data_IF_302837574861
#
_entry.id   IF_302837574861
#
_cell.length_a   1.000
_cell.length_b   1.000
_cell.length_c   1.000
_cell.angle_alpha   90.00
_cell.angle_beta   90.00
_cell.angle_gamma   90.00
#
_symmetry.space_group_name_H-M   'P 1'
#
loop_
_entity.id
_entity.type
_entity.pdbx_description
1 polymer ?
#
# COMPACT_ATOMS: atom_id res chain seq x y z
N UNK A 1 -32.35 -17.81 -30.59
CA UNK A 1 -32.34 -16.48 -30.31
C UNK A 1 -30.95 -16.61 -29.55
N UNK A 2 -29.67 -15.95 -30.09
CA UNK A 2 -28.79 -15.81 -28.92
C UNK A 2 -28.80 -13.94 -28.33
N UNK A 3 -28.46 -14.01 -27.32
CA UNK A 3 -28.52 -12.63 -26.98
C UNK A 3 -27.17 -12.36 -26.72
N UNK A 4 -26.62 -11.30 -27.55
CA UNK A 4 -25.14 -11.32 -28.25
C UNK A 4 -24.69 -9.77 -26.37
N UNK A 5 -24.15 -10.06 -25.54
CA UNK A 5 -23.92 -8.91 -24.97
C UNK A 5 -22.88 -8.47 -25.19
N UNK A 6 -22.67 -6.91 -25.61
CA UNK A 6 -21.64 -6.39 -26.04
C UNK A 6 -21.47 -5.55 -24.80
N UNK A 7 -19.95 -5.96 -24.36
CA UNK A 7 -19.50 -5.51 -23.03
C UNK A 7 -18.43 -4.43 -24.06
N UNK A 8 -19.18 -2.80 -23.95
CA UNK A 8 -18.54 -1.83 -24.57
C UNK A 8 -17.79 -1.43 -23.30
N UNK A 9 -15.91 -1.86 -23.10
CA UNK A 9 -14.63 -1.17 -22.15
C UNK A 9 -14.87 0.11 -23.03
N UNK A 10 -15.09 0.96 -21.65
CA UNK A 10 -15.09 2.50 -21.79
C UNK A 10 -13.45 2.24 -21.54
N UNK A 11 -12.45 2.70 -21.82
CA UNK A 11 -10.82 3.08 -20.96
C UNK A 11 -11.34 4.35 -20.26
N UNK A 12 -11.31 3.76 -18.61
CA UNK A 12 -11.11 5.16 -17.75
C UNK A 12 -9.69 5.32 -17.68
N UNK A 13 -9.16 6.74 -17.95
CA UNK A 13 -8.59 7.41 -18.01
C UNK A 13 -8.47 8.32 -16.51
N UNK A 14 -7.41 7.89 -16.14
CA UNK A 14 -6.99 8.42 -14.21
C UNK A 14 -6.59 9.22 -14.82
N UNK A 15 -7.00 10.73 -14.85
CA UNK A 15 -6.19 12.04 -14.66
C UNK A 15 -5.35 12.39 -13.08
N UNK A 16 -4.30 12.15 -13.30
CA UNK A 16 -4.00 12.08 -12.30
C UNK A 16 -2.42 13.28 -11.95
N UNK A 17 -3.05 14.77 -11.45
CA UNK A 17 -2.11 15.66 -11.04
C UNK A 17 -1.24 15.42 -9.78
N UNK A 18 0.19 14.56 -10.56
CA UNK A 18 1.08 13.92 -9.26
C UNK A 18 2.22 14.73 -9.78
N UNK A 19 2.66 15.87 -8.52
CA UNK A 19 3.88 16.25 -9.03
C UNK A 19 5.38 15.13 -8.55
N UNK A 20 5.56 14.07 -7.49
CA UNK A 20 6.40 13.32 -7.53
C UNK A 20 5.71 11.79 -8.69
N UNK A 21 7.08 11.24 -8.80
CA UNK A 21 6.41 9.74 -9.87
C UNK A 21 5.92 8.81 -7.99
N UNK A 22 5.10 8.28 -8.31
CA UNK A 22 4.56 7.01 -7.40
C UNK A 22 5.46 6.34 -8.19
N UNK A 23 6.13 5.36 -7.07
CA UNK A 23 6.49 3.86 -7.58
C UNK A 23 5.40 2.70 -7.63
N UNK A 24 3.93 3.01 -6.29
CA UNK A 24 3.71 1.97 -6.37
C UNK A 24 2.05 2.51 -5.59
N UNK A 25 0.79 2.20 -6.15
CA UNK A 25 -0.14 2.45 -6.31
C UNK A 25 -1.15 1.44 -5.46
N UNK A 26 -2.38 1.44 -4.51
CA UNK A 26 -3.30 0.34 -4.50
C UNK A 26 -4.56 0.92 -4.05
N UNK A 27 -5.61 0.47 -4.63
CA UNK A 27 -6.74 0.96 -4.27
C UNK A 27 -7.23 0.22 -3.20
N UNK A 28 -7.33 1.13 -1.86
CA UNK A 28 -8.79 0.74 -0.46
C UNK A 28 -9.75 0.69 -1.03
N UNK A 29 -10.88 1.27 -1.68
CA UNK A 29 -11.84 1.26 -2.15
C UNK A 29 -12.19 1.58 -3.92
N UNK A 30 -13.65 1.35 -4.22
CA UNK A 30 -13.69 1.66 -5.56
C UNK A 30 -13.34 3.68 -5.83
N UNK A 31 -13.58 4.48 -4.88
CA UNK A 31 -13.26 5.87 -4.48
C UNK A 31 -12.27 6.21 -4.06
N UNK A 32 -11.06 5.89 -3.36
CA UNK A 32 -9.79 5.61 -2.65
C UNK A 32 -8.50 4.84 -2.93
N UNK A 33 -7.31 5.11 -3.11
CA UNK A 33 -6.12 4.68 -3.40
C UNK A 33 -5.60 5.31 -2.73
N UNK A 34 -3.73 4.62 -2.10
CA UNK A 34 -2.94 5.00 -1.28
C UNK A 34 -1.56 4.77 -2.55
N UNK A 35 -0.85 6.00 -2.36
CA UNK A 35 0.45 5.82 -3.31
C UNK A 35 1.47 6.03 -2.35
N UNK A 36 2.87 6.06 -2.69
CA UNK A 36 4.04 6.05 -2.41
C UNK A 36 5.06 6.23 -3.61
N UNK A 37 5.60 7.28 -3.42
CA UNK A 37 6.99 7.77 -3.82
C UNK A 37 8.15 7.11 -4.24
N UNK A 38 9.16 6.95 -5.01
CA UNK A 38 10.21 6.07 -4.23
C UNK A 38 11.74 6.97 -4.03
N UNK A 39 10.82 8.11 -3.72
CA UNK A 39 11.57 9.31 -3.41
C UNK A 39 12.40 9.17 -2.01
N UNK A 40 13.98 9.66 -1.98
CA UNK A 40 14.39 9.10 -0.53
C UNK A 40 14.30 10.05 0.39
N UNK A 41 14.09 11.46 0.27
CA UNK A 41 13.41 12.95 0.95
C UNK A 41 11.62 12.91 1.72
N UNK A 42 11.19 11.90 0.69
CA UNK A 42 9.77 11.70 1.09
C UNK A 42 9.44 10.25 1.99
N UNK A 43 8.54 10.74 3.24
CA UNK A 43 8.13 9.59 4.15
C UNK A 43 7.13 9.32 4.49
N UNK A 44 6.40 9.13 2.91
CA UNK A 44 4.84 9.51 3.16
C UNK A 44 3.92 8.68 3.01
N UNK A 45 2.75 7.91 3.37
CA UNK A 45 1.81 7.23 2.03
C UNK A 45 0.95 8.22 1.95
N UNK A 46 0.51 8.70 0.66
CA UNK A 46 -0.40 9.25 0.38
C UNK A 46 -1.77 8.63 0.21
N UNK A 47 -2.89 9.50 0.45
CA UNK A 47 -3.96 8.60 0.16
C UNK A 47 -4.70 9.77 -1.00
N UNK A 48 -5.50 9.23 -1.63
CA UNK A 48 -6.01 9.53 -2.71
C UNK A 48 -7.78 9.42 -2.64
N UNK A 49 -8.53 10.35 -3.17
CA UNK A 49 -10.20 10.27 -2.93
C UNK A 49 -10.67 10.97 -4.60
N UNK A 50 -11.91 9.96 -4.65
CA UNK A 50 -12.38 10.80 -6.30
C UNK A 50 -13.16 11.81 -5.56
N UNK A 51 -12.90 12.76 -5.82
CA UNK A 51 -14.01 14.26 -6.06
C UNK A 51 -14.39 14.31 -7.32
N UNK A 52 -15.42 14.56 -7.65
CA UNK A 52 -16.13 15.43 -8.76
C UNK A 52 -15.19 14.58 -10.20
N UNK A 53 -15.21 13.27 -9.98
CA UNK A 53 -14.40 12.58 -11.13
C UNK A 53 -13.02 12.44 -11.42
N UNK A 54 -12.35 13.15 -10.17
CA UNK A 54 -10.89 13.36 -10.38
C UNK A 54 -10.33 12.55 -9.09
N UNK A 55 -9.09 11.88 -8.91
CA UNK A 55 -8.91 11.59 -7.80
C UNK A 55 -7.70 12.80 -7.27
N UNK A 56 -8.14 13.37 -6.11
CA UNK A 56 -7.04 14.60 -5.36
C UNK A 56 -6.60 13.59 -4.06
N UNK A 57 -5.54 14.62 -3.93
CA UNK A 57 -4.53 13.97 -2.78
C UNK A 57 -5.10 14.73 -1.40
N UNK A 58 -5.81 14.16 -0.79
CA UNK A 58 -6.22 14.44 1.07
C UNK A 58 -5.01 14.22 1.96
N UNK A 59 -4.47 15.79 1.55
CA UNK A 59 -3.42 15.74 2.52
C UNK A 59 -3.88 15.54 4.18
N UNK A 60 -4.36 15.80 4.63
CA UNK A 60 -4.40 14.81 6.31
C UNK A 60 -5.11 14.17 6.38
N UNK A 61 -4.91 13.13 5.41
CA UNK A 61 -5.65 12.25 5.85
C UNK A 61 -4.37 10.91 5.31
N UNK A 62 -3.17 11.73 4.51
CA UNK A 62 -1.89 10.97 4.34
C UNK A 62 -1.23 10.70 5.77
N UNK A 63 -0.31 9.46 5.19
CA UNK A 63 0.56 9.28 7.13
C UNK A 63 1.68 9.10 6.74
N UNK A 64 1.94 9.89 8.07
CA UNK A 64 3.64 10.22 8.25
C UNK A 64 4.25 8.83 9.03
N UNK A 65 5.67 8.43 8.20
CA UNK A 65 6.07 7.45 7.91
C UNK A 65 7.99 7.60 9.01
N UNK A 66 8.45 6.88 9.39
CA UNK A 66 9.34 6.81 10.36
C UNK A 66 10.56 7.95 9.41
N UNK A 67 11.46 9.19 9.59
CA UNK A 67 12.03 9.40 8.79
C UNK A 67 13.69 8.61 8.27
N UNK A 68 13.41 8.21 6.48
CA UNK A 68 14.56 7.57 6.75
C UNK A 68 15.06 8.29 5.29
N UNK A 69 15.66 9.14 4.98
CA UNK A 69 16.68 9.98 3.99
C UNK A 69 17.52 9.27 3.13
N UNK A 70 18.51 8.13 3.36
CA UNK A 70 19.19 7.40 3.17
C UNK A 70 18.83 6.60 1.87
N UNK A 71 17.81 5.81 2.47
CA UNK A 71 16.95 4.43 1.45
C UNK A 71 16.08 5.25 0.41
N UNK A 72 16.59 4.53 -0.86
CA UNK A 72 15.70 4.78 -2.01
C UNK A 72 14.35 3.48 -1.81
N UNK A 73 12.76 3.78 -1.86
CA UNK A 73 11.58 2.86 -2.17
C UNK A 73 11.86 2.21 -3.01
N UNK A 74 11.78 0.48 -3.52
CA UNK A 74 11.80 -0.26 -4.21
C UNK A 74 10.42 -0.78 -4.46
N UNK A 75 9.63 -0.54 -5.71
CA UNK A 75 8.99 -1.67 -6.37
C UNK A 75 8.13 -3.29 -6.15
N UNK A 76 9.53 -3.82 -5.21
CA UNK A 76 9.33 -4.82 -5.48
C UNK A 76 8.39 -5.41 -4.50
N UNK A 77 7.58 -4.93 -3.84
CA UNK A 77 6.77 -5.34 -2.80
C UNK A 77 5.07 -4.51 -2.24
N UNK A 78 4.25 -5.08 -3.02
CA UNK A 78 3.07 -4.53 -3.59
C UNK A 78 2.27 -3.66 -1.86
N UNK A 79 1.56 -3.18 -2.69
CA UNK A 79 0.49 -2.34 -1.59
C UNK A 79 -0.28 -3.81 -1.25
N UNK A 80 -0.24 -4.51 -0.49
CA UNK A 80 -1.61 -5.57 0.09
C UNK A 80 -2.21 -5.41 0.82
N UNK A 81 -3.53 -4.81 0.50
CA UNK A 81 -4.89 -4.22 1.34
C UNK A 81 -5.48 -5.82 2.00
N UNK A 82 -5.68 -6.12 2.92
CA UNK A 82 -6.72 -7.02 3.34
C UNK A 82 -8.04 -6.32 3.78
N UNK A 83 -9.00 -6.75 3.02
CA UNK A 83 -10.08 -6.01 3.56
C UNK A 83 -11.09 -6.60 4.72
N UNK A 84 -10.92 -8.20 4.27
CA UNK A 84 -11.59 -8.88 5.83
C UNK A 84 -11.18 -8.05 7.16
N UNK A 85 -9.98 -7.93 7.32
CA UNK A 85 -9.14 -7.56 8.53
C UNK A 85 -8.76 -5.92 8.57
N UNK A 86 -9.20 -5.41 7.50
CA UNK A 86 -8.89 -4.24 7.42
C UNK A 86 -7.66 -3.60 7.60
N UNK A 87 -6.52 -4.30 7.11
CA UNK A 87 -5.18 -4.56 7.41
C UNK A 87 -4.63 -3.80 6.02
N UNK A 88 -3.37 -2.62 5.52
CA UNK A 88 -2.81 -2.60 4.88
C UNK A 88 -1.23 -3.44 5.19
N UNK A 89 -0.61 -3.92 4.75
CA UNK A 89 0.68 -4.10 4.63
C UNK A 89 1.68 -3.16 3.64
N UNK A 90 2.89 -2.67 3.55
CA UNK A 90 3.67 -1.58 2.92
C UNK A 90 4.99 -1.50 3.00
N UNK A 91 5.17 -2.19 2.24
CA UNK A 91 7.27 -1.75 2.41
C UNK A 91 7.18 -0.58 1.80
N UNK A 92 8.36 0.30 3.02
CA UNK A 92 9.04 1.16 2.28
C UNK A 92 10.31 1.57 2.68
N UNK A 93 11.02 1.39 1.96
CA UNK A 93 12.36 1.71 2.03
C UNK A 93 12.90 0.01 2.83
N UNK A 94 13.59 0.19 4.03
CA UNK A 94 13.77 -0.87 4.43
C UNK A 94 13.03 -1.56 5.71
N UNK A 95 11.89 -0.92 5.68
CA UNK A 95 10.60 -0.61 7.14
C UNK A 95 9.01 -1.72 6.06
N UNK A 96 8.80 -2.39 6.72
CA UNK A 96 7.38 -3.03 6.54
C UNK A 96 6.89 -2.55 7.68
N UNK A 97 5.48 -1.46 7.10
CA UNK A 97 4.01 -1.33 7.86
C UNK A 97 3.26 -1.91 7.89
N UNK A 98 2.35 -2.25 9.22
CA UNK A 98 1.23 -2.54 9.02
C UNK A 98 0.47 -1.69 9.96
N UNK A 99 -0.32 -1.18 8.80
CA UNK A 99 -1.53 0.20 9.04
C UNK A 99 -2.93 -0.74 8.78
N UNK A 100 -3.87 -0.58 9.93
CA UNK A 100 -5.30 -0.37 10.20
C UNK A 100 -6.02 0.65 9.45
N UNK A 101 -7.05 0.33 9.02
CA UNK A 101 -7.91 1.60 8.85
C UNK A 101 -8.79 1.31 9.69
N UNK A 102 -9.34 2.35 10.94
CA UNK A 102 -9.62 2.62 12.08
C UNK A 102 -11.48 2.89 11.72
N UNK A 103 -11.64 3.80 10.37
CA UNK A 103 -12.86 4.65 10.32
C UNK A 103 -12.84 5.10 9.15
N UNK A 104 -13.01 4.29 8.04
CA UNK A 104 -13.35 5.35 6.72
C UNK A 104 -12.63 5.84 5.67
N UNK A 105 -11.34 5.64 5.96
CA UNK A 105 -10.59 5.91 5.12
C UNK A 105 -9.26 6.93 6.42
N UNK A 106 -9.43 6.50 7.83
CA UNK A 106 -8.83 6.79 8.60
C UNK A 106 -7.78 5.92 8.63
N UNK A 107 -6.29 5.95 8.76
CA UNK A 107 -5.28 4.65 9.15
C UNK A 107 -4.14 5.18 10.06
N UNK A 108 -4.36 3.98 10.57
CA UNK A 108 -2.78 4.32 11.56
C UNK A 108 -1.71 3.43 11.81
N UNK A 109 -0.75 3.35 11.91
CA UNK A 109 0.44 1.91 11.97
C UNK A 109 0.22 1.97 13.40
N UNK A 110 0.16 0.56 12.92
CA UNK A 110 0.02 -0.56 14.29
C UNK A 110 0.96 -1.42 14.70
N UNK A 111 1.46 -1.68 13.84
CA UNK A 111 3.10 -2.20 13.64
C UNK A 111 4.18 -2.14 12.70
N UNK A 112 5.36 -2.12 13.10
CA UNK A 112 6.36 -2.07 11.93
C UNK A 112 7.63 -2.92 12.11
N UNK A 113 7.73 -3.53 10.65
CA UNK A 113 9.22 -4.70 11.04
C UNK A 113 10.24 -3.46 10.27
N UNK A 114 11.51 -3.55 11.01
CA UNK A 114 12.60 -3.12 10.05
C UNK A 114 13.73 -4.42 9.27
N UNK A 115 13.68 -4.31 8.14
CA UNK A 115 14.62 -5.78 7.99
C UNK A 115 15.73 -5.41 7.24
N UNK A 116 16.74 -4.43 7.64
CA UNK A 116 17.75 -3.95 7.49
C UNK A 116 18.45 -3.91 5.48
N UNK A 117 17.36 -4.59 5.05
CA UNK A 117 17.41 -4.44 3.62
C UNK A 117 16.59 -3.78 2.95
N UNK A 118 16.96 -3.48 1.47
CA UNK A 118 16.06 -2.84 0.48
C UNK A 118 15.16 -4.26 -0.29
N UNK A 119 16.10 -5.26 -0.03
CA UNK A 119 15.36 -6.84 -1.16
C UNK A 119 14.38 -7.57 -0.38
N UNK A 120 13.50 -6.46 -0.16
CA UNK A 120 12.44 -7.27 0.57
C UNK A 120 10.74 -7.50 -0.12
N UNK A 121 10.65 -8.88 0.23
CA UNK A 121 9.61 -9.50 -1.16
C UNK A 121 8.56 -10.10 0.22
N UNK A 122 7.37 -9.88 -0.22
CA UNK A 122 6.58 -11.22 0.77
C UNK A 122 5.14 -10.71 0.84
N UNK A 123 4.44 -11.23 1.77
CA UNK A 123 2.76 -11.34 1.07
C UNK A 123 2.29 -11.47 2.46
N UNK A 124 0.71 -11.72 2.37
CA UNK A 124 -0.02 -12.06 3.57
C UNK A 124 -1.28 -13.50 3.47
N UNK A 125 -2.04 -14.05 3.95
CA UNK A 125 -2.81 -14.88 3.80
C UNK A 125 -3.88 -14.44 3.06
N UNK A 126 -4.96 -15.38 2.32
CA UNK A 126 -6.44 -14.56 2.16
C UNK A 126 -6.63 -14.30 3.38
N UNK A 127 -7.03 -14.29 4.46
CA UNK A 127 -7.40 -14.61 5.40
C UNK A 127 -6.93 -13.35 6.52
N UNK A 128 -5.63 -13.17 5.75
CA UNK A 128 -5.00 -12.36 6.98
C UNK A 128 -4.37 -12.26 8.03
N UNK A 129 -4.13 -13.44 8.30
CA UNK A 129 -3.81 -14.46 9.62
C UNK A 129 -1.73 -14.42 9.70
N UNK A 130 -1.62 -15.03 8.99
CA UNK A 130 -0.14 -14.30 8.32
C UNK A 130 0.31 -13.63 7.59
N UNK A 131 1.67 -13.16 7.76
CA UNK A 131 2.31 -12.77 7.03
C UNK A 131 4.15 -13.06 6.82
N UNK A 132 4.32 -13.67 5.90
CA UNK A 132 5.23 -13.62 5.51
C UNK A 132 6.36 -13.07 4.34
N UNK A 133 7.18 -13.51 4.75
CA UNK A 133 8.27 -12.49 3.71
C UNK A 133 9.80 -13.21 3.68
N UNK A 134 10.85 -12.70 3.36
CA UNK A 134 11.67 -12.90 2.48
C UNK A 134 12.94 -12.20 3.77
N UNK A 135 13.46 -12.92 4.22
CA UNK A 135 14.13 -12.26 5.55
C UNK A 135 15.83 -12.42 5.25
N UNK A 136 16.35 -11.37 4.99
CA UNK A 136 18.04 -11.43 4.80
C UNK A 136 18.61 -12.33 6.40
N UNK A 137 18.17 -12.06 7.24
CA UNK A 137 18.87 -12.59 8.35
C UNK A 137 18.81 -13.86 8.62
N UNK A 138 17.96 -14.53 7.95
CA UNK A 138 17.97 -16.10 7.95
C UNK A 138 18.26 -16.61 6.80
N UNK A 139 18.18 -15.97 5.53
CA UNK A 139 18.79 -16.09 3.97
C UNK A 139 17.28 -17.50 3.82
N UNK A 140 15.91 -16.73 3.90
CA UNK A 140 15.02 -17.94 4.14
C UNK A 140 13.73 -17.25 4.55
N UNK A 141 12.35 -17.58 4.47
CA UNK A 141 11.42 -17.31 4.63
C UNK A 141 11.19 -16.69 6.23
N UNK A 142 10.66 -15.63 6.44
CA UNK A 142 10.10 -15.72 8.23
C UNK A 142 8.04 -15.08 8.18
N UNK A 143 7.59 -16.10 8.58
CA UNK A 143 6.34 -16.13 9.26
C UNK A 143 6.14 -15.44 10.28
N UNK A 144 5.35 -14.55 10.47
CA UNK A 144 4.57 -13.84 11.66
C UNK A 144 2.94 -14.51 11.88
N UNK A 145 2.36 -14.68 12.17
CA UNK A 145 0.85 -14.52 13.43
C UNK A 145 0.44 -13.43 13.54
N UNK A 146 -0.66 -12.89 12.55
CA UNK A 146 -0.70 -11.71 13.08
C UNK A 146 -1.92 -11.33 14.20
N UNK A 147 -1.55 -10.59 15.54
CA UNK A 147 -2.29 -10.88 16.79
C UNK A 147 -3.38 -9.92 17.09
N UNK A 148 -3.87 -9.05 15.75
CA UNK A 148 -4.43 -7.62 15.39
C UNK A 148 -5.80 -7.94 15.82
N UNK A 149 -7.11 -7.03 16.80
CA UNK A 149 -8.16 -7.62 16.59
C UNK A 149 -8.54 -6.08 15.89
#
# INVERSE_FOLDING_TARGET
MIVQLFFQFFPIYIHLQIINLQLKVSFITENSFIGITGDQGINMIYLFELIEGIYQEIQHKSIQLMNNDQDYDEYFFPIIYNKQRNLIFVRHKSQIYLIKNINDGNFKIVDQLNCNTLDIYGTITDNGQYFVFWDIKINGYSIYELQIQ
#
